data_IF_480080172920
#
_entry.id   IF_480080172920
#
_cell.length_a   1.000
_cell.length_b   1.000
_cell.length_c   1.000
_cell.angle_alpha   90.00
_cell.angle_beta   90.00
_cell.angle_gamma   90.00
#
_symmetry.space_group_name_H-M   'P 1'
#
loop_
_entity.id
_entity.type
_entity.pdbx_description
1 polymer ?
#
# COMPACT_ATOMS: atom_id res chain seq x y z
N UNK A 1 -13.85 19.92 2.26
CA UNK A 1 -12.44 20.10 2.96
C UNK A 1 -11.63 20.58 1.71
N UNK A 2 -11.00 21.62 2.33
CA UNK A 2 -10.02 21.96 1.42
C UNK A 2 -8.72 22.04 2.05
N UNK A 3 -7.64 21.47 0.65
CA UNK A 3 -6.10 21.35 1.54
C UNK A 3 -5.30 22.22 0.91
N UNK A 4 -4.77 22.96 1.79
CA UNK A 4 -3.68 23.99 1.23
C UNK A 4 -2.68 23.75 1.18
N UNK A 5 -1.46 23.91 0.09
CA UNK A 5 -0.48 24.29 -0.27
C UNK A 5 0.61 25.75 0.35
N UNK A 6 1.94 25.50 0.90
CA UNK A 6 2.69 26.78 1.34
C UNK A 6 2.26 27.84 0.49
N UNK A 7 1.88 27.70 -0.86
CA UNK A 7 2.36 28.29 -2.01
C UNK A 7 1.48 29.27 -1.81
N UNK A 8 -0.43 29.29 -1.19
CA UNK A 8 -1.25 30.15 -1.48
C UNK A 8 -1.18 30.79 0.32
N UNK A 9 -1.37 32.33 0.42
CA UNK A 9 -1.76 33.15 1.49
C UNK A 9 -2.74 32.46 2.33
N UNK A 10 -2.89 32.61 3.74
CA UNK A 10 -4.09 32.39 4.13
C UNK A 10 -5.26 33.53 4.36
N UNK A 11 -6.42 32.56 3.38
CA UNK A 11 -7.42 33.68 3.01
C UNK A 11 -8.77 32.25 3.55
N UNK A 12 -9.91 32.57 4.00
CA UNK A 12 -10.96 31.54 3.61
C UNK A 12 -11.35 31.49 2.55
N UNK A 13 -11.36 30.62 2.18
CA UNK A 13 -12.10 29.90 1.17
C UNK A 13 -13.53 29.40 1.51
N UNK A 14 -14.47 30.53 0.73
CA UNK A 14 -15.75 29.89 0.79
C UNK A 14 -16.24 29.55 -0.55
N UNK A 15 -16.97 28.01 -0.62
CA UNK A 15 -18.05 27.79 -1.70
C UNK A 15 -19.55 28.43 -1.37
N UNK A 16 -20.15 28.91 -2.19
CA UNK A 16 -21.80 29.35 -2.11
C UNK A 16 -22.15 29.96 -0.60
N UNK A 17 -21.05 31.38 0.28
CA UNK A 17 -21.07 31.51 1.43
C UNK A 17 -20.82 30.55 2.17
N UNK A 18 -20.79 29.70 2.34
CA UNK A 18 -20.03 28.41 3.25
C UNK A 18 -18.41 28.39 3.45
N UNK A 19 -18.19 28.07 4.62
CA UNK A 19 -16.46 28.29 4.91
C UNK A 19 -16.04 26.73 4.54
N UNK A 20 -15.49 26.41 3.74
CA UNK A 20 -14.66 25.37 3.60
C UNK A 20 -13.79 24.97 5.22
N UNK A 21 -13.88 23.36 5.23
CA UNK A 21 -12.81 23.32 6.47
C UNK A 21 -11.49 22.96 5.58
N UNK A 22 -10.49 23.58 5.95
CA UNK A 22 -9.50 23.36 6.09
C UNK A 22 -8.14 21.82 6.78
N UNK A 23 -7.93 21.14 5.75
CA UNK A 23 -7.32 19.67 6.69
C UNK A 23 -6.14 19.59 6.16
N UNK A 24 -5.31 18.55 6.61
CA UNK A 24 -3.74 18.69 6.32
C UNK A 24 -3.89 17.20 5.73
N UNK A 25 -4.53 16.06 5.68
CA UNK A 25 -5.05 14.66 5.07
C UNK A 25 -6.12 14.58 4.61
N UNK A 26 -6.53 13.79 3.33
CA UNK A 26 -7.59 13.72 2.69
C UNK A 26 -7.87 12.14 2.40
N UNK A 27 -8.89 11.80 2.64
CA UNK A 27 -9.47 10.40 1.79
C UNK A 27 -10.10 10.34 0.74
N UNK A 28 -9.18 9.95 -0.50
CA UNK A 28 -10.24 9.59 -1.57
C UNK A 28 -10.40 8.80 -2.27
N UNK A 29 -10.86 8.09 -3.06
CA UNK A 29 -11.46 6.95 -3.21
C UNK A 29 -10.56 5.53 -2.40
N UNK A 30 -10.43 6.04 -1.34
CA UNK A 30 -10.17 5.28 -0.32
C UNK A 30 -8.20 5.24 -0.36
N UNK A 31 -7.55 5.96 -0.84
CA UNK A 31 -6.32 6.37 -0.45
C UNK A 31 -6.18 8.05 -0.28
N UNK A 32 -5.32 7.95 0.79
CA UNK A 32 -4.97 9.04 1.76
C UNK A 32 -4.16 9.80 0.72
N UNK A 33 -4.69 11.08 0.87
CA UNK A 33 -3.63 11.77 0.20
C UNK A 33 -3.60 13.57 1.12
N UNK A 34 -2.02 13.85 1.07
CA UNK A 34 -2.09 14.77 2.23
C UNK A 34 -1.02 15.84 1.04
N UNK A 35 -0.65 17.34 1.57
CA UNK A 35 -0.36 18.36 0.97
C UNK A 35 1.66 18.07 0.79
N UNK A 36 1.95 17.51 1.06
CA UNK A 36 3.40 17.35 1.07
C UNK A 36 3.67 15.75 0.58
N UNK A 37 2.43 15.37 -0.33
CA UNK A 37 2.35 14.13 -0.80
C UNK A 37 3.45 12.68 -0.48
N UNK A 38 3.57 13.11 0.61
CA UNK A 38 4.23 11.94 1.64
C UNK A 38 3.65 10.95 1.27
N UNK A 39 3.79 9.26 1.41
CA UNK A 39 3.57 7.85 1.42
C UNK A 39 3.21 7.66 3.32
N UNK A 40 3.66 8.42 4.04
CA UNK A 40 3.68 7.45 5.29
C UNK A 40 2.20 7.44 5.71
N UNK A 41 1.16 8.22 5.66
CA UNK A 41 0.04 7.98 6.50
C UNK A 41 -1.02 6.63 5.40
N UNK A 42 -0.88 7.04 4.21
CA UNK A 42 -1.44 6.42 3.03
C UNK A 42 -0.59 4.48 3.58
N UNK A 43 0.67 4.34 3.40
CA UNK A 43 1.08 3.25 3.71
C UNK A 43 0.45 3.01 5.30
N UNK A 44 0.41 3.71 6.26
CA UNK A 44 0.12 3.18 7.40
C UNK A 44 -1.43 2.97 7.53
N UNK A 45 -2.23 3.59 6.95
CA UNK A 45 -3.76 3.02 6.43
C UNK A 45 -3.91 1.77 5.93
N UNK A 46 -2.44 1.69 4.76
CA UNK A 46 -2.74 0.27 4.14
C UNK A 46 -2.62 -0.96 4.95
N UNK A 47 -1.42 -0.62 6.09
CA UNK A 47 -1.01 -1.65 6.84
C UNK A 47 -1.96 -1.97 7.18
N UNK A 48 -2.81 -1.19 8.24
CA UNK A 48 -4.30 -1.41 9.33
C UNK A 48 -5.27 -2.26 8.32
N UNK A 49 -5.80 -1.74 6.87
CA UNK A 49 -6.56 -2.82 5.71
C UNK A 49 -5.86 -3.98 5.75
N UNK A 50 -4.26 -4.06 5.66
CA UNK A 50 -3.95 -5.49 5.29
C UNK A 50 -4.26 -5.95 6.36
N UNK A 51 -4.05 -5.81 7.54
CA UNK A 51 -4.44 -6.83 9.07
C UNK A 51 -5.71 -7.01 9.01
N UNK A 52 -6.54 -5.97 8.86
CA UNK A 52 -7.95 -6.07 8.75
C UNK A 52 -8.15 -7.85 7.66
N UNK A 53 -7.82 -7.65 6.38
CA UNK A 53 -8.00 -8.75 5.85
C UNK A 53 -7.33 -9.92 6.12
N UNK A 54 -6.19 -9.97 6.35
CA UNK A 54 -5.65 -10.89 6.97
C UNK A 54 -6.58 -11.28 8.20
N UNK A 55 -6.97 -10.86 8.58
CA UNK A 55 -7.70 -11.24 10.21
C UNK A 55 -9.28 -12.40 9.79
N UNK A 56 -9.77 -11.95 8.37
CA UNK A 56 -10.44 -12.74 7.53
C UNK A 56 -10.28 -14.25 7.17
N UNK A 57 -9.23 -14.83 6.73
CA UNK A 57 -8.57 -15.71 6.95
C UNK A 57 -7.54 -16.33 7.77
N UNK A 58 -7.26 -15.60 8.97
CA UNK A 58 -6.25 -15.86 9.93
C UNK A 58 -6.39 -17.35 10.23
N UNK A 59 -7.60 -17.99 10.90
CA UNK A 59 -7.52 -19.21 11.18
C UNK A 59 -7.56 -20.17 10.03
N UNK A 60 -8.17 -20.05 9.26
CA UNK A 60 -7.81 -20.91 7.54
C UNK A 60 -6.33 -21.00 7.27
N UNK A 61 -5.61 -20.17 7.24
CA UNK A 61 -3.89 -20.00 7.24
C UNK A 61 -3.48 -20.78 8.75
N UNK A 62 -4.07 -20.79 9.50
CA UNK A 62 -3.13 -21.10 11.21
C UNK A 62 -3.43 -22.86 10.57
N UNK A 63 -4.59 -23.25 10.64
CA UNK A 63 -4.78 -24.81 10.30
C UNK A 63 -4.24 -25.29 9.07
N UNK A 64 -4.06 -24.66 7.69
CA UNK A 64 -3.34 -25.28 6.78
C UNK A 64 -1.89 -25.21 7.21
N UNK A 65 -1.50 -26.61 7.11
CA UNK A 65 0.20 -26.74 7.20
C UNK A 65 1.06 -26.51 5.81
N UNK A 66 0.47 -26.51 4.47
CA UNK A 66 0.98 -26.19 3.61
C UNK A 66 1.19 -24.62 3.06
N UNK A 67 2.42 -24.09 2.98
CA UNK A 67 3.22 -22.73 2.96
C UNK A 67 2.57 -22.22 1.63
N UNK A 68 2.23 -23.31 0.44
CA UNK A 68 1.94 -22.77 -0.57
C UNK A 68 0.49 -22.52 -0.61
N UNK A 69 -0.70 -23.40 -0.16
CA UNK A 69 -1.87 -23.10 -0.07
C UNK A 69 -2.00 -21.73 0.91
N UNK A 70 -1.27 -21.02 1.72
CA UNK A 70 -1.28 -20.43 2.65
C UNK A 70 -1.14 -18.74 1.69
N UNK A 71 -0.11 -18.88 0.93
CA UNK A 71 0.56 -17.86 0.05
C UNK A 71 -0.62 -18.00 -1.10
N UNK A 72 -1.37 -18.68 -1.55
CA UNK A 72 -2.33 -18.56 -2.67
C UNK A 72 -3.70 -18.23 -2.26
N UNK A 73 -3.69 -18.38 -0.82
CA UNK A 73 -4.90 -17.54 0.36
C UNK A 73 -4.43 -16.01 0.30
N UNK A 74 -3.08 -16.15 0.60
CA UNK A 74 -2.74 -14.09 1.29
C UNK A 74 -2.69 -13.38 -0.27
N UNK A 75 -2.02 -13.69 -1.25
CA UNK A 75 -1.93 -13.20 -2.91
C UNK A 75 -3.12 -12.65 -3.22
N UNK A 76 -4.41 -13.20 -3.48
CA UNK A 76 -5.52 -12.66 -3.97
C UNK A 76 -6.60 -11.89 -2.55
N UNK A 77 -6.08 -11.69 -0.88
CA UNK A 77 -7.19 -11.55 -0.25
C UNK A 77 -6.38 -9.86 0.33
N UNK A 78 -4.96 -10.13 1.13
CA UNK A 78 -4.26 -9.12 1.71
C UNK A 78 -2.76 -8.03 0.73
N UNK A 79 -2.31 -9.27 0.09
CA UNK A 79 -1.56 -8.23 -0.72
C UNK A 79 -2.40 -7.40 -2.02
N UNK A 80 -3.50 -7.08 -2.21
CA UNK A 80 -4.09 -6.17 -2.43
C UNK A 80 -4.79 -4.68 -2.12
N UNK A 81 -4.92 -5.51 -0.69
CA UNK A 81 -5.22 -4.51 0.35
C UNK A 81 -4.10 -3.53 0.72
N UNK A 82 -2.43 -4.39 0.99
CA UNK A 82 -1.61 -3.50 1.08
C UNK A 82 -0.99 -2.54 -0.08
N UNK A 83 -1.23 -2.93 -1.31
CA UNK A 83 -0.82 -2.65 -2.21
C UNK A 83 -2.22 -1.13 -3.62
N UNK A 84 -3.12 -1.35 -2.83
CA UNK A 84 -4.18 -0.39 -3.25
C UNK A 84 -3.63 0.96 -4.07
N UNK A 85 -4.29 1.59 -4.85
CA UNK A 85 -3.75 2.83 -5.38
C UNK A 85 -2.32 2.94 -5.59
N UNK A 86 -1.34 1.68 -5.39
CA UNK A 86 0.07 1.94 -5.93
C UNK A 86 0.17 2.58 -7.24
N UNK A 87 -0.44 2.09 -7.97
CA UNK A 87 0.19 3.12 -9.61
C UNK A 87 0.26 4.60 -9.25
N UNK A 88 -0.60 4.99 -8.43
CA UNK A 88 -0.72 6.17 -8.09
C UNK A 88 0.55 6.76 -7.42
N UNK A 89 1.48 6.24 -6.59
CA UNK A 89 2.34 6.40 -5.78
C UNK A 89 3.91 6.55 -6.35
N UNK A 90 4.07 7.94 -5.94
CA UNK A 90 5.77 7.90 -6.16
C UNK A 90 6.72 7.09 -4.69
N UNK A 91 6.93 5.88 -5.24
CA UNK A 91 7.65 5.13 -4.32
C UNK A 91 9.39 5.75 -4.17
N UNK A 92 9.92 6.45 -2.95
CA UNK A 92 10.83 6.73 -2.76
C UNK A 92 11.72 5.44 -2.10
N UNK A 93 12.94 5.16 -1.53
CA UNK A 93 14.00 4.56 -0.70
C UNK A 93 13.13 4.40 0.20
N UNK A 94 12.53 4.86 1.00
CA UNK A 94 12.28 4.98 2.16
C UNK A 94 10.83 4.44 2.70
N UNK A 95 9.93 4.54 1.39
CA UNK A 95 8.29 3.96 1.33
C UNK A 95 8.38 2.61 0.75
N UNK A 96 9.41 2.19 -0.07
CA UNK A 96 9.86 0.49 -0.51
C UNK A 96 10.08 -0.16 1.47
N UNK A 97 11.29 0.25 1.95
CA UNK A 97 11.30 0.21 3.36
C UNK A 97 10.22 -0.09 4.41
N UNK A 98 9.31 0.71 4.30
CA UNK A 98 8.15 0.77 5.08
C UNK A 98 7.07 -0.57 4.47
N UNK A 99 7.18 -0.87 3.47
CA UNK A 99 6.48 -1.83 2.71
C UNK A 99 6.66 -2.89 3.08
N UNK A 100 8.19 -2.99 3.09
CA UNK A 100 9.29 -4.33 2.89
C UNK A 100 8.77 -4.58 4.69
N UNK A 101 8.55 -3.67 5.55
CA UNK A 101 8.23 -3.97 7.39
C UNK A 101 6.72 -4.30 6.86
N UNK A 102 6.21 -3.96 6.50
CA UNK A 102 4.81 -4.69 6.31
C UNK A 102 4.83 -5.91 6.34
N UNK A 103 5.29 -6.49 4.63
CA UNK A 103 5.61 -8.16 4.24
C UNK A 103 6.40 -8.76 5.39
N UNK A 104 7.30 -8.37 5.94
CA UNK A 104 7.77 -8.97 6.78
C UNK A 104 7.09 -9.61 8.00
N UNK A 105 6.14 -8.60 8.53
CA UNK A 105 5.31 -8.82 9.75
C UNK A 105 4.34 -10.15 9.67
N UNK A 106 3.89 -9.93 7.56
CA UNK A 106 3.04 -11.18 7.10
C UNK A 106 3.34 -12.56 7.38
N UNK A 107 4.85 -12.15 6.63
CA UNK A 107 5.90 -13.56 6.33
C UNK A 107 5.68 -14.04 7.72
N UNK A 108 6.45 -13.75 8.38
CA UNK A 108 6.70 -14.41 9.97
C UNK A 108 5.43 -15.10 10.48
N UNK A 109 4.45 -14.62 9.97
CA UNK A 109 3.04 -15.43 10.41
C UNK A 109 2.45 -16.34 9.70
N UNK A 110 3.01 -16.15 8.02
CA UNK A 110 2.79 -17.02 7.42
C UNK A 110 3.76 -18.60 7.30
N UNK A 111 5.16 -17.99 7.81
CA UNK A 111 5.33 -19.04 8.13
C UNK A 111 5.46 -19.40 9.46
N UNK A 112 5.00 -18.96 10.65
CA UNK A 112 4.10 -19.72 12.23
C UNK A 112 5.66 -18.70 12.71
N UNK A 113 6.85 -17.94 12.31
CA UNK A 113 8.00 -18.02 13.22
C UNK A 113 7.61 -15.92 13.97
N UNK A 114 7.76 -16.46 15.11
CA UNK A 114 8.19 -15.03 15.96
C UNK A 114 9.43 -14.08 15.76
N UNK A 115 8.91 -12.50 16.00
CA UNK A 115 10.36 -11.91 15.98
C UNK A 115 11.30 -12.41 16.94
N UNK A 116 11.42 -13.22 17.97
CA UNK A 116 12.54 -13.49 19.04
C UNK A 116 12.54 -14.96 18.55
N UNK A 117 12.40 -15.84 18.03
CA UNK A 117 12.35 -17.15 17.29
C UNK A 117 13.52 -16.82 16.21
N UNK A 118 12.80 -15.75 15.03
CA UNK A 118 13.53 -15.27 14.05
C UNK A 118 14.81 -14.44 14.36
N UNK A 119 15.44 -13.88 15.54
CA UNK A 119 16.70 -13.52 15.93
C UNK A 119 17.34 -14.39 16.83
N UNK A 120 16.80 -15.52 17.56
CA UNK A 120 17.42 -16.59 18.07
C UNK A 120 18.11 -17.55 17.15
N UNK A 121 17.13 -17.92 16.00
CA UNK A 121 17.66 -18.91 15.51
C UNK A 121 18.29 -18.41 14.34
N UNK A 122 18.61 -16.81 14.24
CA UNK A 122 19.32 -16.25 12.80
C UNK A 122 18.75 -16.40 11.59
N UNK A 123 17.51 -16.30 11.27
CA UNK A 123 17.03 -16.73 10.28
C UNK A 123 16.80 -15.28 9.63
N UNK A 124 17.68 -15.48 8.21
CA UNK A 124 17.65 -14.36 7.57
C UNK A 124 16.14 -13.78 6.74
N UNK A 125 15.79 -12.44 6.49
CA UNK A 125 14.79 -11.93 6.04
C UNK A 125 14.28 -12.48 4.29
N UNK A 126 15.47 -13.23 3.79
CA UNK A 126 15.57 -13.61 2.56
C UNK A 126 14.99 -15.34 2.55
N UNK A 127 14.67 -16.09 3.79
CA UNK A 127 14.81 -17.45 4.58
C UNK A 127 13.39 -16.94 4.51
N UNK A 128 12.64 -16.22 5.33
CA UNK A 128 11.19 -15.92 5.09
C UNK A 128 10.55 -15.73 3.99
N UNK A 129 11.09 -15.10 3.53
CA UNK A 129 10.80 -14.91 1.70
C UNK A 129 10.47 -16.27 0.81
N UNK A 130 11.84 -16.83 0.85
CA UNK A 130 11.50 -17.93 0.39
C UNK A 130 10.78 -18.84 0.67
N UNK A 131 10.60 -19.58 1.88
CA UNK A 131 9.61 -19.91 3.00
C UNK A 131 8.45 -19.66 2.70
N UNK A 132 7.71 -18.51 3.22
CA UNK A 132 6.52 -18.07 2.77
C UNK A 132 5.74 -18.28 1.27
N UNK A 133 6.90 -18.29 0.27
CA UNK A 133 6.25 -18.30 -1.71
C UNK A 133 5.05 -17.22 -1.49
N UNK A 134 5.20 -16.02 -0.58
CA UNK A 134 4.38 -14.92 -1.00
C UNK A 134 4.70 -13.98 -2.00
N UNK A 135 4.01 -12.96 -2.66
CA UNK A 135 4.73 -12.29 -3.97
C UNK A 135 5.46 -11.24 -3.52
N UNK A 136 5.95 -10.46 -3.94
CA UNK A 136 6.64 -9.28 -3.35
C UNK A 136 5.97 -8.19 -3.45
N UNK A 137 5.38 -7.39 -2.12
CA UNK A 137 4.58 -6.47 -2.28
C UNK A 137 5.56 -4.98 -3.04
N UNK A 138 6.63 -5.17 -2.63
CA UNK A 138 7.15 -3.86 -3.52
C UNK A 138 7.27 -4.02 -4.82
N UNK A 139 7.78 -4.99 -5.55
CA UNK A 139 7.78 -5.73 -6.92
C UNK A 139 6.19 -5.57 -7.46
N UNK A 140 5.34 -5.93 -6.83
CA UNK A 140 3.73 -5.74 -7.01
C UNK A 140 3.73 -3.86 -7.53
N UNK A 141 3.64 -2.98 -6.43
CA UNK A 141 3.92 -1.99 -6.08
C UNK A 141 4.07 -1.47 -7.50
N UNK A 142 5.51 -1.40 -8.11
CA UNK A 142 5.99 -1.15 -9.03
C UNK A 142 5.38 -1.54 -9.97
N UNK A 143 5.21 -2.99 -10.31
CA UNK A 143 4.31 -3.38 -11.43
C UNK A 143 3.11 -3.00 -11.69
N UNK A 144 2.50 -2.60 -10.59
CA UNK A 144 1.31 -1.72 -10.70
C UNK A 144 1.23 -0.34 -11.29
N UNK A 145 2.66 0.41 -10.97
CA UNK A 145 2.43 1.44 -11.64
C UNK A 145 2.87 1.40 -13.18
N UNK A 146 4.09 0.40 -13.95
CA UNK A 146 4.15 0.07 -15.21
C UNK A 146 2.76 -0.37 -15.74
N UNK A 147 1.73 -1.19 -14.98
CA UNK A 147 0.44 -1.88 -15.86
C UNK A 147 -0.71 0.01 -15.88
N UNK A 148 -0.25 0.74 -14.89
CA UNK A 148 -0.90 1.64 -15.14
C UNK A 148 -0.63 2.79 -16.30
N UNK A 149 0.96 3.07 -16.76
CA UNK A 149 1.58 3.36 -17.65
C UNK A 149 1.25 3.14 -19.06
N UNK A 150 1.01 2.07 -19.10
CA UNK A 150 0.66 0.90 -20.30
C UNK A 150 -1.01 1.02 -20.61
N UNK A 151 -1.69 1.58 -19.69
CA UNK A 151 -3.50 1.71 -19.53
C UNK A 151 -3.02 3.31 -19.78
N UNK A 152 -2.53 4.18 -19.98
CA UNK A 152 -2.20 5.42 -19.89
C UNK A 152 -2.25 5.67 -22.12
N UNK A 153 -0.97 4.77 -21.99
CA UNK A 153 -0.78 4.81 -23.52
C UNK A 153 -1.82 4.09 -24.50
N UNK A 154 -2.39 3.19 -24.29
CA UNK A 154 -3.98 2.30 -24.70
C UNK A 154 -5.30 3.62 -24.74
N UNK A 155 -5.49 4.79 -23.64
CA UNK A 155 -6.40 5.26 -23.78
C UNK A 155 -6.07 5.89 -25.13
N UNK A 156 -7.03 5.90 -25.85
CA UNK A 156 -7.55 6.76 -27.07
C UNK A 156 -8.48 8.32 -27.04
N UNK A 157 -8.77 8.11 -25.95
CA UNK A 157 -9.58 9.21 -25.76
C UNK A 157 -8.88 10.69 -24.90
N UNK A 158 -9.37 11.83 -24.95
CA UNK A 158 -9.15 13.12 -24.71
C UNK A 158 -9.17 13.18 -23.47
N UNK A 159 -8.85 12.70 -22.73
CA UNK A 159 -8.95 12.70 -21.20
C UNK A 159 -7.48 13.74 -20.85
N UNK A 160 -7.80 14.42 -20.05
CA UNK A 160 -6.73 15.22 -19.38
C UNK A 160 -5.08 14.03 -19.03
N UNK A 161 -5.41 12.80 -18.55
CA UNK A 161 -4.40 12.31 -18.17
C UNK A 161 -3.32 11.45 -18.83
N UNK A 162 -4.14 11.21 -20.38
CA UNK A 162 -3.21 11.26 -21.99
C UNK A 162 -2.12 12.25 -21.98
N UNK A 163 -3.17 13.93 -21.92
CA UNK A 163 -3.13 14.78 -22.22
C UNK A 163 -1.70 15.67 -21.57
N UNK A 164 -1.38 15.11 -20.62
CA UNK A 164 -0.22 16.16 -19.54
C UNK A 164 0.72 14.62 -18.67
N UNK A 165 0.21 13.69 -19.70
CA UNK A 165 1.77 12.90 -19.60
C UNK A 165 2.27 12.44 -21.27
N UNK A 166 1.86 13.43 -22.24
CA UNK A 166 2.62 13.84 -23.59
C UNK A 166 3.74 15.03 -23.68
#
# INVERSE_FOLDING_TARGET
MLMRNGLVSYALFALNRTNISEGSSYAYLGREINMLTDLASELSGRKRKAWGAFKNIEDVVKRTKNTRLRSRLFDPTVLPAVTYASGTWSLRKQDERSLSVIERAFERTMVGVSRFTQVTDGIRSSDLRQRSEMKDAVLYAKQSKIRWTGHVMRMNDNRWTRAVSD
#
